data_IF_769194200531
#
_entry.id   IF_769194200531
#
_cell.length_a   1.000
_cell.length_b   1.000
_cell.length_c   1.000
_cell.angle_alpha   90.00
_cell.angle_beta   90.00
_cell.angle_gamma   90.00
#
_symmetry.space_group_name_H-M   'P 1'
#
loop_
_entity.id
_entity.type
_entity.pdbx_description
1 polymer ?
#
# COMPACT_ATOMS: atom_id res chain seq x y z
N UNK A 1 -10.90 -20.69 3.47
CA UNK A 1 -9.56 -19.82 3.51
C UNK A 1 -9.61 -18.82 4.21
N UNK A 2 -10.67 -17.47 4.23
CA UNK A 2 -10.73 -16.51 4.95
C UNK A 2 -10.03 -16.64 6.37
N UNK A 3 -10.98 -17.62 6.90
CA UNK A 3 -11.02 -17.42 8.34
C UNK A 3 -9.51 -17.74 8.96
N UNK A 4 -8.77 -18.58 8.07
CA UNK A 4 -7.42 -18.77 8.43
C UNK A 4 -6.49 -17.58 8.63
N UNK A 5 -6.74 -16.92 6.88
CA UNK A 5 -5.73 -15.79 7.38
C UNK A 5 -6.17 -14.87 8.23
N UNK A 6 -7.14 -14.50 8.36
CA UNK A 6 -8.00 -13.49 10.04
C UNK A 6 -7.27 -14.21 11.10
N UNK A 7 -7.43 -15.75 11.43
CA UNK A 7 -6.46 -16.44 12.45
C UNK A 7 -4.98 -15.87 13.09
N UNK A 8 -4.59 -15.87 11.97
CA UNK A 8 -2.78 -15.81 11.64
C UNK A 8 -3.08 -14.52 11.80
N UNK A 9 -3.60 -13.47 11.01
CA UNK A 9 -3.35 -12.10 10.79
C UNK A 9 -2.11 -11.86 9.67
N UNK A 10 -1.39 -13.24 8.82
CA UNK A 10 -0.61 -13.50 7.44
C UNK A 10 -1.23 -13.62 6.44
N UNK A 11 -0.68 -12.86 5.46
CA UNK A 11 -1.39 -13.67 4.30
C UNK A 11 0.29 -13.45 3.24
N UNK A 12 0.55 -14.28 2.50
CA UNK A 12 1.85 -15.01 1.65
C UNK A 12 1.38 -13.66 0.76
N UNK A 13 2.68 -13.11 0.48
CA UNK A 13 3.20 -12.15 -0.62
C UNK A 13 2.57 -12.64 -2.03
N UNK A 14 2.66 -13.76 -2.34
CA UNK A 14 2.60 -14.12 -3.60
C UNK A 14 0.80 -14.51 -4.06
N UNK A 15 0.62 -14.61 -2.86
CA UNK A 15 -0.82 -15.00 -3.18
C UNK A 15 -1.68 -13.67 -3.05
N UNK A 16 -0.87 -12.59 -2.16
CA UNK A 16 -1.85 -11.75 -2.16
C UNK A 16 -1.42 -10.79 -3.65
N UNK A 17 -0.12 -11.14 -4.10
CA UNK A 17 -0.15 -10.37 -5.06
C UNK A 17 -1.43 -10.88 -6.29
N UNK A 18 -1.57 -11.98 -6.60
CA UNK A 18 -2.49 -12.83 -6.92
C UNK A 18 -4.17 -12.39 -6.99
N UNK A 19 -4.56 -11.38 -5.89
CA UNK A 19 -5.53 -10.81 -5.56
C UNK A 19 -5.95 -9.55 -6.60
N UNK A 20 -7.24 -9.68 -6.98
CA UNK A 20 -7.67 -8.03 -7.85
C UNK A 20 -7.79 -7.37 -7.17
N UNK A 21 -7.11 -5.95 -6.81
CA UNK A 21 -6.89 -4.87 -6.16
C UNK A 21 -8.25 -4.26 -5.53
N UNK A 22 -9.48 -4.91 -5.80
CA UNK A 22 -10.57 -4.91 -4.67
C UNK A 22 -10.60 -5.80 -3.52
N UNK A 23 -10.09 -6.93 -4.01
CA UNK A 23 -9.99 -8.45 -3.07
C UNK A 23 -8.89 -7.69 -2.33
N UNK A 24 -8.07 -7.34 -2.77
CA UNK A 24 -7.15 -6.42 -1.61
C UNK A 24 -7.44 -6.06 -1.03
N UNK A 25 -8.16 -4.48 -0.98
CA UNK A 25 -8.52 -4.08 -0.51
C UNK A 25 -9.95 -4.32 0.49
N UNK A 26 -11.26 -5.53 -0.05
CA UNK A 26 -11.87 -5.96 0.93
C UNK A 26 -11.31 -6.71 2.20
N UNK A 27 -9.98 -7.42 1.42
CA UNK A 27 -9.19 -8.35 2.57
C UNK A 27 -8.73 -7.43 3.92
N UNK A 28 -8.14 -6.55 3.55
CA UNK A 28 -7.33 -5.86 4.01
C UNK A 28 -8.37 -4.76 5.34
N UNK A 29 -9.67 -4.35 4.59
CA UNK A 29 -10.58 -4.34 5.52
C UNK A 29 -10.71 -5.38 6.67
N UNK A 30 -11.26 -6.14 6.28
CA UNK A 30 -11.10 -7.50 7.14
C UNK A 30 -10.50 -7.90 8.20
N UNK A 31 -9.11 -7.58 7.61
CA UNK A 31 -8.10 -8.03 8.97
C UNK A 31 -8.09 -7.04 9.20
N UNK A 32 -8.42 -5.84 8.98
CA UNK A 32 -8.75 -4.16 10.04
C UNK A 32 -9.46 -4.20 10.87
N UNK A 33 -10.73 -4.78 10.57
CA UNK A 33 -11.53 -5.16 11.30
C UNK A 33 -11.76 -6.17 12.50
N UNK A 34 -10.69 -7.34 11.80
CA UNK A 34 -10.14 -8.09 13.14
C UNK A 34 -9.26 -7.91 14.14
N UNK A 35 -8.40 -7.09 13.55
CA UNK A 35 -7.37 -6.04 14.37
C UNK A 35 -7.72 -5.51 15.53
N UNK A 36 -8.85 -4.52 14.93
CA UNK A 36 -9.60 -4.06 15.90
C UNK A 36 -11.06 -4.86 17.21
N UNK A 37 -11.08 -6.17 16.60
CA UNK A 37 -11.72 -7.04 17.16
C UNK A 37 -11.21 -7.47 18.27
N UNK A 38 -9.59 -8.00 18.19
CA UNK A 38 -8.93 -8.61 18.95
C UNK A 38 -8.55 -7.81 20.16
N UNK A 39 -8.46 -6.33 19.38
CA UNK A 39 -7.89 -5.05 20.31
C UNK A 39 -8.88 -5.06 21.42
N UNK A 40 -10.41 -4.72 21.19
CA UNK A 40 -11.37 -4.41 22.14
C UNK A 40 -11.57 -5.79 22.80
N UNK A 41 -11.68 -6.57 22.43
CA UNK A 41 -11.49 -7.98 23.20
C UNK A 41 -10.27 -7.85 24.23
N UNK A 42 -8.91 -7.59 23.89
CA UNK A 42 -7.91 -7.88 24.92
C UNK A 42 -8.41 -6.17 25.70
N UNK A 43 -8.89 -5.13 25.47
CA UNK A 43 -9.18 -4.10 26.46
C UNK A 43 -10.11 -4.22 27.53
N UNK A 44 -11.33 -5.04 27.01
CA UNK A 44 -12.27 -5.45 27.66
C UNK A 44 -12.01 -6.46 28.41
N UNK A 45 -10.87 -7.41 28.08
CA UNK A 45 -10.27 -8.32 29.38
C UNK A 45 -9.28 -8.22 30.12
N UNK A 46 -8.61 -7.00 30.09
CA UNK A 46 -7.77 -5.98 30.41
C UNK A 46 -8.99 -5.27 32.07
N UNK A 47 -10.45 -4.68 31.42
CA UNK A 47 -11.36 -4.21 32.68
C UNK A 47 -11.51 -4.75 33.14
N UNK A 48 -11.93 -6.45 32.49
CA UNK A 48 -12.43 -7.41 33.46
C UNK A 48 -11.55 -7.58 34.35
N UNK A 49 -10.07 -7.35 34.40
CA UNK A 49 -9.31 -8.32 35.49
C UNK A 49 -8.66 -7.23 36.59
N UNK A 50 -9.06 -6.00 35.64
CA UNK A 50 -8.53 -4.73 36.98
C UNK A 50 -9.34 -4.45 37.81
N UNK A 51 -11.04 -4.73 37.70
CA UNK A 51 -12.51 -4.82 38.07
C UNK A 51 -12.65 -6.18 39.34
N UNK A 52 -11.45 -6.88 39.11
CA UNK A 52 -11.66 -8.07 40.28
C UNK A 52 -10.25 -7.55 41.08
N UNK A 53 -11.10 -8.08 42.38
CA UNK A 53 -9.80 -7.36 43.91
C UNK A 53 -8.48 -8.64 43.22
N UNK A 54 -7.31 -7.39 43.79
CA UNK A 54 -6.34 -8.19 43.55
C UNK A 54 -5.95 -9.38 44.47
N UNK A 55 -5.89 -10.52 44.13
CA UNK A 55 -5.42 -11.66 44.91
C UNK A 55 -4.19 -11.13 45.04
N UNK A 56 -3.18 -11.35 46.30
CA UNK A 56 -1.45 -11.49 46.28
C UNK A 56 -1.35 -12.42 45.62
N UNK A 57 -0.18 -12.09 44.13
CA UNK A 57 0.50 -13.36 43.89
C UNK A 57 1.10 -13.58 44.74
N UNK A 58 1.71 -15.31 45.09
CA UNK A 58 2.84 -16.05 45.86
C UNK A 58 3.95 -15.38 44.81
N UNK A 59 4.82 -15.12 45.78
CA UNK A 59 6.27 -14.75 45.78
C UNK A 59 6.90 -16.35 45.15
N UNK A 60 7.50 -15.74 43.62
CA UNK A 60 8.46 -16.83 43.42
C UNK A 60 9.78 -16.51 43.67
N UNK A 61 10.94 -17.15 44.10
CA UNK A 61 11.33 -17.07 44.64
C UNK A 61 12.59 -16.66 43.69
N UNK A 62 12.80 -16.38 42.59
CA UNK A 62 13.92 -16.45 41.39
C UNK A 62 13.42 -15.22 40.39
N UNK A 63 13.01 -14.00 41.44
CA UNK A 63 12.87 -12.80 40.67
C UNK A 63 14.04 -11.81 40.94
N UNK A 64 14.70 -11.56 39.42
CA UNK A 64 15.40 -10.79 39.09
C UNK A 64 15.56 -9.63 39.85
N UNK A 65 16.13 -9.24 41.02
CA UNK A 65 16.15 -8.21 42.12
C UNK A 65 16.40 -6.84 41.82
N UNK A 66 15.73 -5.50 41.57
CA UNK A 66 15.92 -4.11 40.97
C UNK A 66 16.43 -3.26 41.99
N UNK A 67 17.97 -3.58 42.10
CA UNK A 67 18.72 -2.87 43.16
C UNK A 67 18.71 -1.38 42.78
N UNK A 68 17.62 -0.22 43.09
CA UNK A 68 18.04 1.12 43.27
C UNK A 68 19.17 1.42 43.63
N UNK A 69 19.68 2.25 42.86
CA UNK A 69 20.61 3.46 43.68
C UNK A 69 19.79 4.35 44.23
N UNK A 70 20.55 4.94 45.20
CA UNK A 70 19.89 5.65 46.42
C UNK A 70 21.19 6.96 46.51
N UNK A 71 20.45 8.30 46.25
CA UNK A 71 20.99 9.32 46.54
C UNK A 71 21.67 9.79 47.75
N UNK A 72 22.46 10.83 48.06
CA UNK A 72 23.05 11.19 49.22
C UNK A 72 21.70 11.35 50.05
N UNK A 73 20.53 11.90 49.40
CA UNK A 73 19.21 12.04 50.72
C UNK A 73 18.94 10.40 51.03
N UNK A 74 19.02 9.20 50.72
CA UNK A 74 19.13 8.07 50.76
C UNK A 74 17.54 8.05 49.97
N UNK A 75 16.94 8.48 48.90
CA UNK A 75 16.01 8.72 48.18
C UNK A 75 16.35 7.95 47.06
N UNK A 76 15.77 7.14 46.19
CA UNK A 76 15.80 6.70 44.83
C UNK A 76 16.67 7.88 43.81
N UNK A 77 18.11 7.39 43.05
CA UNK A 77 18.97 8.56 42.39
C UNK A 77 17.93 8.23 40.95
N UNK A 78 17.37 9.69 40.67
CA UNK A 78 16.64 9.68 39.73
C UNK A 78 17.66 10.86 38.87
N UNK A 79 18.47 10.74 37.52
CA UNK A 79 18.55 11.97 36.75
C UNK A 79 17.88 12.21 35.37
N UNK A 80 17.48 13.17 35.34
CA UNK A 80 16.79 13.96 34.32
C UNK A 80 17.70 15.06 33.64
N UNK A 81 17.58 14.84 32.24
CA UNK A 81 18.63 15.43 31.54
C UNK A 81 17.92 16.98 30.90
N UNK A 82 18.98 17.61 31.49
CA UNK A 82 18.40 19.21 31.26
C UNK A 82 17.41 19.71 32.81
N UNK A 83 17.66 18.46 33.82
CA UNK A 83 17.18 19.37 34.94
C UNK A 83 18.64 20.10 36.09
N UNK A 84 19.81 18.95 35.56
CA UNK A 84 21.18 19.75 36.15
C UNK A 84 21.99 20.61 35.90
N UNK A 85 21.48 21.77 36.93
CA UNK A 85 22.52 22.83 37.05
C UNK A 85 23.81 22.72 35.96
N UNK A 86 24.55 21.94 35.07
CA UNK A 86 25.30 21.38 34.71
C UNK A 86 25.22 20.95 33.84
N UNK A 87 23.76 20.36 33.46
CA UNK A 87 23.56 20.32 31.74
C UNK A 87 22.91 21.60 31.03
N UNK A 88 22.71 21.08 29.29
CA UNK A 88 21.63 22.29 28.69
C UNK A 88 20.74 21.71 29.14
N UNK A 89 19.46 22.60 29.13
CA UNK A 89 18.13 22.46 28.95
C UNK A 89 17.67 21.68 27.85
N UNK A 90 16.72 20.31 27.95
CA UNK A 90 16.39 19.47 27.44
C UNK A 90 15.50 19.92 25.85
N UNK A 91 14.94 21.54 26.64
CA UNK A 91 14.30 21.79 24.75
C UNK A 91 15.75 22.39 24.27
N UNK A 92 16.79 23.15 24.55
CA UNK A 92 18.31 23.48 23.82
C UNK A 92 18.66 22.62 22.95
N UNK A 93 18.19 21.28 23.66
CA UNK A 93 18.83 20.11 23.04
C UNK A 93 18.41 19.54 21.80
N UNK A 94 17.04 19.60 22.25
CA UNK A 94 15.63 19.35 20.76
C UNK A 94 16.30 19.82 19.94
N UNK A 95 16.11 21.39 20.14
CA UNK A 95 16.27 22.26 18.96
C UNK A 95 17.87 22.17 18.43
N UNK A 96 18.67 22.26 19.10
CA UNK A 96 20.22 21.22 18.74
C UNK A 96 20.03 20.54 17.72
N UNK A 97 19.56 19.23 18.24
CA UNK A 97 19.28 17.82 17.21
C UNK A 97 18.50 18.11 15.82
N UNK A 98 17.42 18.63 15.83
CA UNK A 98 16.29 19.36 15.05
C UNK A 98 17.39 20.16 14.08
N UNK A 99 17.82 21.10 14.60
CA UNK A 99 18.77 22.26 13.63
C UNK A 99 19.58 21.53 13.00
N UNK A 100 20.40 20.43 13.41
CA UNK A 100 21.83 19.58 12.82
C UNK A 100 21.04 18.19 11.43
N UNK A 101 19.66 17.91 12.04
CA UNK A 101 19.19 16.87 11.07
C UNK A 101 18.64 18.15 9.57
N UNK A 102 17.99 19.04 9.96
CA UNK A 102 17.39 20.00 9.46
C UNK A 102 18.85 20.56 8.35
N UNK A 103 19.95 20.87 8.72
CA UNK A 103 21.33 21.31 8.30
C UNK A 103 21.70 19.82 7.22
N UNK A 104 21.60 18.99 7.81
CA UNK A 104 22.49 17.66 6.79
C UNK A 104 21.68 17.52 5.68
N UNK A 105 20.18 17.72 6.13
CA UNK A 105 19.13 17.19 5.06
C UNK A 105 19.25 18.54 3.48
N UNK A 106 19.61 19.44 3.96
CA UNK A 106 19.87 20.89 2.89
C UNK A 106 20.50 20.50 2.17
N UNK A 107 21.89 20.34 2.87
CA UNK A 107 23.41 20.08 2.61
C UNK A 107 22.96 18.68 1.30
N UNK A 108 22.31 17.73 1.26
CA UNK A 108 22.13 16.29 0.36
C UNK A 108 20.72 16.68 -0.62
N UNK A 109 20.04 17.89 -0.65
CA UNK A 109 19.57 18.40 -1.60
C UNK A 109 19.97 19.57 -2.08
N UNK A 110 21.33 20.41 -1.55
CA UNK A 110 22.16 21.37 -2.14
C UNK A 110 22.79 20.16 -3.18
N UNK A 111 23.42 19.02 -2.50
CA UNK A 111 24.03 18.61 -3.50
C UNK A 111 23.95 17.93 -4.53
N UNK A 112 22.73 17.09 -4.18
CA UNK A 112 21.61 16.63 -5.22
C UNK A 112 21.54 17.84 -6.65
N UNK A 113 21.11 18.49 -6.21
CA UNK A 113 20.97 20.12 -7.22
C UNK A 113 22.33 20.29 -7.78
N UNK A 114 23.26 20.32 -7.39
CA UNK A 114 24.64 20.18 -8.26
C UNK A 114 25.47 19.25 -8.89
N UNK A 115 24.97 17.86 -8.84
CA UNK A 115 24.77 16.88 -9.77
C UNK A 115 23.70 17.02 -11.00
N UNK A 116 22.74 17.50 -10.56
CA UNK A 116 21.77 17.31 -11.89
C UNK A 116 22.19 18.95 -12.38
N UNK A 117 22.38 19.68 -12.40
CA UNK A 117 22.89 21.28 -12.69
C UNK A 117 24.00 20.76 -13.97
N UNK A 118 24.78 20.17 -13.11
CA UNK A 118 26.77 19.36 -14.05
C UNK A 118 26.35 18.78 -15.20
N UNK A 119 25.31 17.61 -14.93
CA UNK A 119 24.74 16.61 -16.01
C UNK A 119 23.91 17.67 -17.58
N UNK A 120 23.25 17.98 -16.55
CA UNK A 120 22.41 19.38 -17.51
C UNK A 120 23.70 20.27 -18.36
N UNK A 121 24.70 20.64 -17.67
CA UNK A 121 25.52 21.67 -17.98
C UNK A 121 26.76 20.17 -19.28
N UNK A 122 27.05 19.54 -18.91
CA UNK A 122 28.08 18.50 -19.39
C UNK A 122 26.86 18.25 -21.11
N UNK A 123 25.91 17.31 -20.88
CA UNK A 123 24.85 17.23 -21.55
C UNK A 123 24.69 18.52 -22.74
N UNK A 124 24.73 19.56 -22.16
CA UNK A 124 24.51 20.75 -23.14
C UNK A 124 25.94 21.36 -23.65
N UNK A 125 26.98 20.70 -23.04
CA UNK A 125 27.93 20.62 -24.03
C UNK A 125 28.60 19.89 -25.21
N UNK A 126 27.91 18.88 -25.00
CA UNK A 126 27.80 17.48 -26.07
C UNK A 126 27.04 17.84 -27.24
N UNK A 127 25.77 18.47 -27.06
CA UNK A 127 24.69 19.00 -28.04
C UNK A 127 25.52 19.95 -28.17
N UNK A 128 26.33 21.22 -28.21
CA UNK A 128 26.65 22.12 -28.94
C UNK A 128 28.14 21.58 -30.07
N UNK A 129 29.02 20.49 -28.86
CA UNK A 129 29.78 20.00 -30.00
C UNK A 129 29.66 19.37 -31.19
N UNK A 130 28.39 19.31 -31.26
CA UNK A 130 27.68 18.70 -32.76
C UNK A 130 27.34 19.63 -34.15
N UNK A 131 27.73 21.05 -34.33
CA UNK A 131 27.35 21.67 -35.24
C UNK A 131 28.55 22.75 -35.06
N UNK A 132 29.87 22.50 -35.59
CA UNK A 132 30.93 23.41 -36.06
C UNK A 132 31.56 22.82 -36.86
N UNK A 133 31.70 22.59 -38.22
CA UNK A 133 33.06 21.87 -38.61
C UNK A 133 33.29 22.75 -40.07
N UNK A 134 32.90 23.83 -40.82
CA UNK A 134 32.86 24.45 -42.11
C UNK A 134 33.53 25.74 -41.45
N UNK A 135 34.54 26.41 -42.28
CA UNK A 135 35.72 27.22 -42.36
C UNK A 135 35.08 28.71 -42.65
N UNK A 136 35.41 29.80 -41.87
CA UNK A 136 34.91 31.44 -42.51
C UNK A 136 36.40 32.12 -43.81
N UNK A 137 36.02 32.66 -44.60
CA UNK A 137 35.80 34.31 -44.08
C UNK A 137 34.64 35.15 -44.86
N UNK A 138 34.67 36.40 -44.89
CA UNK A 138 34.86 37.53 -44.06
C UNK A 138 34.06 38.73 -43.78
N UNK A 139 34.53 39.85 -43.05
CA UNK A 139 33.75 41.27 -42.40
C UNK A 139 32.73 41.94 -43.91
N UNK A 140 31.44 41.98 -43.33
CA UNK A 140 31.28 43.64 -42.42
C UNK A 140 30.10 43.56 -42.34
N UNK A 141 29.67 44.85 -41.46
CA UNK A 141 29.10 46.04 -41.03
C UNK A 141 27.50 46.28 -41.21
N UNK A 142 26.60 46.46 -40.92
CA UNK A 142 26.21 47.14 -39.53
C UNK A 142 25.11 47.06 -38.92
N UNK A 143 25.21 47.60 -37.43
CA UNK A 143 23.50 48.44 -36.83
C UNK A 143 22.97 48.51 -37.15
N UNK A 144 21.83 48.59 -36.31
CA UNK A 144 21.38 48.90 -35.15
C UNK A 144 19.79 48.46 -34.62
N UNK A 145 19.75 48.69 -33.52
CA UNK A 145 18.86 48.73 -32.14
C UNK A 145 17.13 48.45 -32.58
N UNK A 146 16.74 47.41 -31.84
CA UNK A 146 15.24 47.25 -31.35
C UNK A 146 14.31 48.58 -31.15
N UNK A 147 13.10 48.63 -31.43
CA UNK A 147 12.29 48.43 -30.69
C UNK A 147 10.80 48.52 -31.36
N UNK A 148 9.59 47.66 -30.46
CA UNK A 148 8.08 48.33 -31.03
C UNK A 148 7.82 49.19 -31.00
N UNK A 149 6.51 49.17 -31.45
CA UNK A 149 5.15 49.52 -31.42
C UNK A 149 4.04 49.55 -32.67
N UNK A 150 2.71 48.69 -32.07
CA UNK A 150 1.64 49.12 -32.56
C UNK A 150 0.61 49.17 -34.09
N UNK A 151 0.23 48.91 -34.46
CA UNK A 151 -1.32 49.20 -34.96
C UNK A 151 -1.91 48.84 -36.37
N UNK A 152 -3.47 48.73 -36.21
CA UNK A 152 -4.58 48.28 -37.61
C UNK A 152 -4.08 47.94 -38.90
N UNK A 153 -4.82 47.09 -39.15
CA UNK A 153 -6.43 47.07 -39.57
C UNK A 153 -6.87 47.79 -41.02
N UNK A 154 -7.52 47.27 -41.41
CA UNK A 154 -9.09 46.70 -41.57
C UNK A 154 -9.42 45.96 -43.24
N UNK A 155 -10.27 45.09 -43.55
CA UNK A 155 -11.36 45.33 -44.48
C UNK A 155 -11.17 44.07 -45.27
N UNK A 156 -12.38 43.08 -45.29
CA UNK A 156 -13.28 42.72 -46.18
C UNK A 156 -13.28 41.92 -47.72
N UNK A 157 -14.82 41.12 -48.06
CA UNK A 157 -15.20 40.23 -48.60
C UNK A 157 -14.52 39.31 -49.93
N UNK A 158 -15.20 38.45 -50.51
CA UNK A 158 -16.73 37.89 -50.47
C UNK A 158 -17.21 36.92 -51.60
N UNK A 159 -17.64 36.00 -51.37
CA UNK A 159 -18.39 35.28 -52.44
C UNK A 159 -18.26 33.80 -53.15
N UNK A 160 -19.40 32.90 -52.92
CA UNK A 160 -19.57 31.42 -53.57
C UNK A 160 -20.38 31.86 -54.95
N UNK A 161 -20.41 30.95 -55.96
CA UNK A 161 -20.72 29.52 -55.90
C UNK A 161 -19.98 28.34 -57.02
N UNK A 162 -20.80 27.07 -57.06
CA UNK A 162 -20.49 25.87 -58.10
C UNK A 162 -21.55 25.44 -58.83
N UNK A 163 -21.81 24.64 -59.65
CA UNK A 163 -21.15 23.43 -60.48
C UNK A 163 -21.72 22.86 -61.31
N UNK A 164 -21.05 21.97 -62.24
CA UNK A 164 -21.50 20.61 -62.50
C UNK A 164 -20.68 20.06 -63.59
N UNK A 165 -20.51 18.31 -63.38
CA UNK A 165 -21.78 17.82 -64.32
C UNK A 165 -21.46 17.68 -65.86
N UNK A 166 -20.62 16.13 -66.52
CA UNK A 166 -21.43 14.74 -66.23
C UNK A 166 -20.69 13.39 -67.05
N UNK A 167 -20.52 12.67 -66.25
CA UNK A 167 -20.53 11.14 -67.32
C UNK A 167 -19.38 10.99 -68.66
N UNK A 168 -19.28 9.79 -69.04
CA UNK A 168 -19.33 8.24 -68.51
C UNK A 168 -18.18 7.46 -69.11
N UNK A 169 -17.83 6.29 -67.78
CA UNK A 169 -17.37 4.75 -68.44
C UNK A 169 -16.35 4.26 -68.69
N UNK A 170 -15.94 3.81 -67.56
CA UNK A 170 -14.91 1.94 -68.20
C UNK A 170 -13.84 1.85 -68.16
N UNK A 171 -12.94 1.18 -66.89
CA UNK A 171 -12.21 -0.24 -66.86
C UNK A 171 -10.30 0.24 -66.57
N UNK A 172 -9.99 -0.58 -65.38
CA UNK A 172 -8.37 -0.95 -64.65
C UNK A 172 -7.74 -1.82 -65.31
N UNK A 173 -6.65 -1.97 -64.99
CA UNK A 173 -5.87 -1.16 -63.97
C UNK A 173 -4.12 -1.23 -64.78
N UNK A 174 -3.54 -0.27 -64.27
CA UNK A 174 -2.05 -0.71 -64.27
C UNK A 174 -1.33 0.82 -63.28
N UNK A 175 -0.02 0.51 -62.91
CA UNK A 175 0.74 1.70 -62.13
C UNK A 175 0.50 3.15 -62.80
N UNK A 176 -0.06 3.96 -62.18
CA UNK A 176 -0.22 5.18 -62.83
C UNK A 176 0.18 6.77 -61.31
N UNK A 177 0.49 7.63 -61.41
CA UNK A 177 0.44 8.29 -60.37
C UNK A 177 -0.63 8.99 -59.57
N UNK A 178 -0.46 8.46 -58.01
CA UNK A 178 -2.10 9.05 -57.99
C UNK A 178 -2.52 10.18 -57.98
N UNK A 179 -4.17 10.29 -58.24
CA UNK A 179 -4.65 11.40 -59.21
C UNK A 179 -5.02 12.57 -57.74
N UNK A 180 -4.91 13.74 -58.56
CA UNK A 180 -5.24 15.04 -57.45
C UNK A 180 -6.70 14.47 -56.74
N UNK A 181 -7.44 14.21 -57.77
CA UNK A 181 -8.64 13.60 -56.85
C UNK A 181 -8.98 12.91 -55.93
N UNK A 182 -8.07 11.67 -55.92
CA UNK A 182 -7.72 11.08 -54.40
C UNK A 182 -7.53 11.70 -53.30
N UNK A 183 -6.55 12.25 -53.79
CA UNK A 183 -5.41 13.11 -52.44
C UNK A 183 -6.48 14.34 -51.74
N UNK A 184 -7.38 14.64 -52.45
CA UNK A 184 -8.62 15.65 -52.01
C UNK A 184 -9.33 14.82 -51.39
N UNK A 185 -9.91 13.42 -51.61
CA UNK A 185 -10.95 12.81 -51.10
C UNK A 185 -10.52 12.67 -49.70
N UNK A 186 -9.23 12.17 -50.02
CA UNK A 186 -8.25 11.94 -48.17
C UNK A 186 -8.33 12.61 -47.43
N UNK A 187 -8.12 13.91 -48.43
CA UNK A 187 -7.86 15.40 -47.28
C UNK A 187 -9.42 15.94 -46.90
N UNK A 188 -10.36 15.18 -47.83
CA UNK A 188 -11.94 15.56 -47.21
C UNK A 188 -12.39 14.60 -46.09
N UNK A 189 -11.72 13.38 -46.41
CA UNK A 189 -12.12 12.57 -45.36
C UNK A 189 -11.09 12.32 -44.26
N UNK A 190 -9.83 12.71 -44.14
CA UNK A 190 -9.27 13.28 -42.55
C UNK A 190 -9.58 14.22 -41.60
N UNK A 191 -10.46 15.62 -42.84
CA UNK A 191 -10.75 16.30 -42.13
C UNK A 191 -12.02 15.93 -41.42
N UNK A 192 -12.64 15.28 -41.94
CA UNK A 192 -14.11 14.85 -41.31
C UNK A 192 -13.67 13.87 -40.62
N UNK A 193 -13.33 12.64 -40.32
CA UNK A 193 -12.23 12.38 -39.50
C UNK A 193 -11.88 13.15 -37.83
N UNK A 194 -11.10 13.93 -38.29
CA UNK A 194 -10.58 15.09 -36.96
C UNK A 194 -11.73 15.84 -36.34
N UNK A 195 -12.77 16.24 -37.61
CA UNK A 195 -13.78 16.66 -36.63
C UNK A 195 -14.81 15.85 -36.19
N UNK A 196 -14.59 14.54 -36.14
CA UNK A 196 -15.32 13.54 -35.38
C UNK A 196 -14.36 13.32 -34.05
N UNK A 197 -13.75 13.18 -34.27
CA UNK A 197 -12.30 12.91 -33.04
C UNK A 197 -12.43 14.20 -32.12
N UNK A 198 -12.34 15.46 -32.35
CA UNK A 198 -12.53 16.82 -31.71
C UNK A 198 -13.80 16.55 -30.67
N UNK A 199 -15.09 16.11 -31.70
CA UNK A 199 -15.94 16.60 -30.64
C UNK A 199 -16.23 14.97 -30.01
N UNK A 200 -15.78 13.94 -30.53
CA UNK A 200 -16.25 13.45 -29.34
C UNK A 200 -15.09 13.32 -28.37
N UNK A 201 -13.57 13.75 -28.18
CA UNK A 201 -13.61 14.25 -27.46
C UNK A 201 -13.81 15.36 -25.99
N UNK A 202 -14.51 16.18 -27.16
CA UNK A 202 -14.99 17.08 -26.14
C UNK A 202 -16.22 16.59 -25.30
N UNK A 203 -17.13 15.80 -26.16
CA UNK A 203 -18.39 14.98 -25.18
C UNK A 203 -17.67 14.01 -23.98
N UNK A 204 -16.23 13.73 -24.21
CA UNK A 204 -16.00 12.79 -22.89
C UNK A 204 -15.52 13.31 -22.30
N UNK A 205 -14.19 14.40 -22.12
CA UNK A 205 -13.75 15.20 -21.37
C UNK A 205 -15.26 16.24 -20.59
N UNK A 206 -16.26 16.31 -21.25
CA UNK A 206 -17.64 16.72 -20.28
C UNK A 206 -18.33 16.28 -19.60
N UNK A 207 -18.70 14.94 -19.97
CA UNK A 207 -18.97 13.78 -18.97
C UNK A 207 -17.47 13.59 -17.94
N UNK A 208 -16.65 13.75 -17.91
CA UNK A 208 -15.32 13.37 -17.09
C UNK A 208 -15.57 14.52 -16.30
N UNK A 209 -15.70 15.43 -16.08
CA UNK A 209 -15.72 17.07 -15.60
C UNK A 209 -17.14 17.02 -14.93
N UNK A 210 -18.31 16.19 -15.31
CA UNK A 210 -19.51 16.15 -14.36
C UNK A 210 -19.06 14.51 -13.37
N UNK A 211 -18.64 13.84 -14.30
CA UNK A 211 -18.14 12.77 -13.07
C UNK A 211 -17.58 13.33 -11.86
N UNK A 212 -16.23 13.92 -11.99
CA UNK A 212 -15.68 14.45 -11.10
C UNK A 212 -17.01 15.59 -10.09
N UNK A 213 -17.55 16.32 -10.71
CA UNK A 213 -18.02 17.22 -9.64
C UNK A 213 -18.68 16.29 -8.87
N UNK A 214 -19.79 15.23 -9.31
CA UNK A 214 -20.39 14.36 -8.35
C UNK A 214 -19.60 13.68 -7.64
N UNK A 215 -18.63 13.26 -7.75
CA UNK A 215 -17.68 12.35 -6.73
C UNK A 215 -16.56 13.85 -5.82
N UNK A 216 -16.78 15.19 -5.94
CA UNK A 216 -16.58 16.49 -5.12
C UNK A 216 -17.45 16.87 -3.94
N UNK A 217 -19.06 16.40 -4.48
CA UNK A 217 -20.09 16.92 -3.97
C UNK A 217 -20.42 15.35 -3.36
N UNK A 218 -20.14 14.50 -3.78
CA UNK A 218 -20.25 13.68 -2.74
C UNK A 218 -19.00 13.04 -1.65
N UNK A 219 -17.74 13.59 -1.90
CA UNK A 219 -16.52 13.84 -0.91
C UNK A 219 -17.18 15.07 0.06
N UNK A 220 -17.72 15.89 -0.53
CA UNK A 220 -18.21 16.87 0.68
C UNK A 220 -19.43 16.58 1.66
N UNK A 221 -20.54 15.86 0.55
CA UNK A 221 -21.77 15.43 1.44
C UNK A 221 -21.39 14.45 2.64
N UNK A 222 -20.21 13.48 2.28
CA UNK A 222 -19.24 12.73 3.38
C UNK A 222 -18.98 13.32 3.88
N UNK A 223 -18.14 13.92 3.96
CA UNK A 223 -17.23 14.76 5.19
C UNK A 223 -18.70 16.05 6.26
N UNK A 224 -19.53 16.56 5.46
CA UNK A 224 -20.38 16.54 6.31
C UNK A 224 -21.07 15.87 7.04
N UNK A 225 -21.39 14.66 7.11
CA UNK A 225 -21.76 13.75 7.57
C UNK A 225 -21.31 13.11 8.94
N UNK A 226 -19.77 12.81 8.56
CA UNK A 226 -19.08 12.64 9.51
C UNK A 226 -18.83 13.78 10.75
N UNK A 227 -19.47 15.31 10.12
CA UNK A 227 -19.13 16.24 11.37
C UNK A 227 -20.38 16.59 12.08
N UNK A 228 -22.22 16.07 11.37
CA UNK A 228 -23.20 15.94 12.18
C UNK A 228 -23.29 14.54 12.80
N UNK A 229 -22.53 13.31 12.42
CA UNK A 229 -22.31 12.65 13.28
C UNK A 229 -22.01 12.53 14.89
N UNK A 230 -22.83 12.40 15.43
CA UNK A 230 -23.62 12.77 17.34
C UNK A 230 -22.90 11.51 17.53
N UNK A 231 -22.48 10.33 17.28
CA UNK A 231 -21.64 9.23 17.49
C UNK A 231 -19.64 9.82 18.04
N UNK A 232 -19.78 10.29 16.96
CA UNK A 232 -18.33 10.89 16.70
C UNK A 232 -18.13 12.32 17.99
N UNK A 233 -18.91 12.79 17.81
CA UNK A 233 -19.06 14.15 19.01
C UNK A 233 -19.24 13.70 20.15
N UNK A 234 -19.76 12.89 20.52
CA UNK A 234 -19.73 12.31 21.60
C UNK A 234 -18.34 11.36 21.79
N UNK A 235 -17.47 11.00 21.56
CA UNK A 235 -16.48 10.45 21.24
C UNK A 235 -15.39 11.23 21.62
N UNK A 236 -15.05 12.54 21.04
CA UNK A 236 -14.37 13.38 20.96
C UNK A 236 -14.41 14.07 22.17
N UNK A 237 -15.84 14.65 22.89
CA UNK A 237 -16.22 14.91 23.99
C UNK A 237 -15.86 13.75 25.02
N UNK A 238 -16.09 12.60 25.14
CA UNK A 238 -15.64 11.57 26.53
C UNK A 238 -14.13 11.68 26.54
N UNK A 239 -13.10 11.55 24.83
CA UNK A 239 -12.06 11.82 24.84
C UNK A 239 -11.26 13.06 25.68
N UNK A 240 -11.67 14.48 25.02
CA UNK A 240 -11.74 15.54 25.39
C UNK A 240 -11.65 15.54 27.56
N UNK A 241 -12.65 14.55 27.75
CA UNK A 241 -12.88 14.77 29.54
C UNK A 241 -12.10 13.51 29.97
N UNK A 242 -11.51 12.63 29.38
CA UNK A 242 -10.18 12.14 30.00
C UNK A 242 -8.87 12.69 29.78
N UNK A 243 -8.82 13.30 28.80
CA UNK A 243 -7.55 14.59 28.57
C UNK A 243 -6.85 15.35 29.87
N UNK A 244 -8.45 16.01 29.95
CA UNK A 244 -9.07 16.78 31.01
C UNK A 244 -8.27 16.25 32.47
N UNK A 245 -9.65 15.05 32.84
CA UNK A 245 -9.00 13.95 34.04
C UNK A 245 -7.42 14.01 33.98
N UNK A 246 -6.42 13.59 33.14
CA UNK A 246 -5.33 13.21 33.31
C UNK A 246 -4.21 14.54 33.66
N UNK A 247 -4.43 15.91 32.99
CA UNK A 247 -4.30 17.02 33.18
C UNK A 247 -4.75 17.25 34.60
N UNK A 248 -5.83 17.40 35.24
CA UNK A 248 -6.05 17.64 36.26
C UNK A 248 -5.08 16.45 37.71
N UNK A 249 -5.46 15.27 37.33
CA UNK A 249 -4.56 14.56 37.67
C UNK A 249 -3.10 14.99 37.95
N UNK A 250 -2.35 14.93 36.98
CA UNK A 250 -0.72 15.76 36.76
C UNK A 250 -0.51 17.16 37.41
N UNK A 251 -1.43 17.38 37.28
CA UNK A 251 -1.70 19.35 38.10
C UNK A 251 -1.53 18.96 40.25
N UNK A 252 -2.90 18.07 40.15
CA UNK A 252 -2.91 17.74 41.37
C UNK A 252 -1.50 16.86 42.29
N UNK A 253 -1.54 16.31 41.33
CA UNK A 253 0.40 15.31 41.93
C UNK A 253 1.16 16.30 42.02
N UNK A 254 1.45 17.26 40.93
CA UNK A 254 2.75 18.62 41.25
C UNK A 254 1.75 19.69 42.41
N UNK A 255 0.52 19.82 42.88
CA UNK A 255 0.49 20.51 43.98
C UNK A 255 1.03 19.41 45.07
N UNK A 256 0.35 18.42 45.37
CA UNK A 256 0.81 17.40 46.23
C UNK A 256 2.49 17.84 46.72
N UNK A 257 3.09 17.29 45.77
CA UNK A 257 4.54 17.51 45.75
C UNK A 257 5.24 18.66 46.21
N UNK A 258 4.87 19.62 46.09
CA UNK A 258 4.99 21.10 46.51
C UNK A 258 4.83 21.12 47.59
N UNK A 259 3.31 20.74 48.11
CA UNK A 259 3.24 20.77 49.80
C UNK A 259 3.88 20.50 50.33
N UNK A 260 4.17 18.66 49.97
CA UNK A 260 5.32 17.98 50.64
C UNK A 260 6.82 18.81 50.85
N UNK A 261 6.73 19.15 49.56
CA UNK A 261 8.58 19.99 49.50
C UNK A 261 8.68 21.41 50.39
N UNK A 262 7.38 21.90 50.66
CA UNK A 262 7.41 23.09 51.58
C UNK A 262 7.21 22.66 52.94
N UNK A 263 6.76 21.63 53.54
CA UNK A 263 6.37 21.33 54.80
C UNK A 263 7.28 20.67 55.13
N UNK A 264 8.68 19.80 54.53
CA UNK A 264 10.01 19.52 54.43
C UNK A 264 10.47 20.63 54.66
N UNK A 265 10.78 21.98 54.09
CA UNK A 265 11.81 22.97 54.43
C UNK A 265 11.09 24.03 55.83
N UNK A 266 10.37 23.96 56.37
CA UNK A 266 10.09 24.55 57.49
C UNK A 266 10.37 24.05 58.82
N UNK A 267 11.36 22.66 58.43
CA UNK A 267 11.55 22.13 59.44
C UNK A 267 13.39 22.17 60.02
N UNK A 268 14.28 23.14 59.31
CA UNK A 268 15.69 23.35 59.76
C UNK A 268 15.92 24.98 59.71
N UNK A 269 15.40 25.04 60.71
CA UNK A 269 16.52 26.68 61.42
C UNK A 269 17.61 26.19 62.21
N UNK A 270 18.40 26.60 61.85
CA UNK A 270 20.33 26.48 62.51
C UNK A 270 21.59 26.65 62.10
N UNK A 271 21.82 27.44 62.19
CA UNK A 271 23.61 27.84 62.44
C UNK A 271 24.44 27.57 61.37
N UNK A 272 24.85 28.66 59.97
CA UNK A 272 26.32 29.64 60.65
C UNK A 272 27.46 28.40 60.73
N UNK A 273 28.72 28.55 59.81
CA UNK A 273 29.56 29.02 59.28
C UNK A 273 30.08 28.50 58.29
N UNK A 274 31.30 28.30 57.73
CA UNK A 274 31.87 29.86 57.10
C UNK A 274 32.56 29.38 56.00
N UNK A 275 33.06 30.73 55.17
CA UNK A 275 34.16 30.85 54.19
C UNK A 275 35.42 31.78 54.18
N UNK A 276 36.54 31.24 53.82
CA UNK A 276 36.90 32.37 52.47
C UNK A 276 37.18 31.47 50.77
N UNK A 277 37.21 32.36 50.08
CA UNK A 277 37.49 32.36 48.94
C UNK A 277 39.34 31.48 48.29
N UNK A 278 39.53 31.23 47.08
CA UNK A 278 39.48 31.69 45.90
C UNK A 278 39.98 31.23 44.54
N UNK A 279 39.15 31.29 43.20
CA UNK A 279 39.19 31.15 41.84
C UNK A 279 39.28 29.50 41.79
N UNK A 280 38.60 29.59 40.22
CA UNK A 280 38.60 28.04 39.78
C UNK A 280 39.19 27.32 38.81
N UNK A 281 39.00 26.10 38.96
CA UNK A 281 39.39 25.15 38.02
C UNK A 281 38.16 24.75 37.03
N UNK A 282 38.35 24.06 35.47
CA UNK A 282 37.39 23.20 35.00
C UNK A 282 37.21 22.29 35.75
N UNK A 283 36.05 21.46 35.81
CA UNK A 283 35.93 19.95 36.54
C UNK A 283 36.58 19.25 35.32
N UNK A 284 37.25 17.86 35.87
CA UNK A 284 38.01 17.09 34.53
C UNK A 284 36.77 16.29 35.03
N UNK A 285 36.49 15.16 33.65
CA UNK A 285 35.88 14.53 33.73
C UNK A 285 36.02 13.45 34.42
N UNK A 286 34.93 12.61 35.33
CA UNK A 286 35.77 11.04 36.20
C UNK A 286 36.06 9.93 34.94
N UNK A 287 36.59 9.03 35.08
CA UNK A 287 37.17 7.86 34.67
C UNK A 287 36.13 7.13 34.77
N UNK A 288 35.64 6.57 33.44
CA UNK A 288 34.73 5.70 33.47
C UNK A 288 35.21 4.54 33.76
N UNK A 289 34.58 3.91 34.36
CA UNK A 289 35.04 2.00 35.10
C UNK A 289 34.70 0.99 33.81
N UNK A 290 35.82 -0.05 34.22
CA UNK A 290 36.48 -1.35 33.47
C UNK A 290 35.41 -1.89 32.80
N UNK A 291 35.45 -2.17 31.63
CA UNK A 291 34.19 -3.52 30.90
C UNK A 291 34.32 -4.84 31.78
N UNK A 292 33.28 -5.41 32.09
CA UNK A 292 33.37 -6.76 32.64
C UNK A 292 33.87 -8.14 31.39
N UNK A 293 34.63 -8.61 31.75
CA UNK A 293 34.91 -9.83 31.11
C UNK A 293 34.16 -11.31 31.45
N UNK A 294 32.84 -11.52 30.56
CA UNK A 294 32.67 -12.76 30.74
C UNK A 294 33.42 -13.93 30.15
N UNK A 295 33.28 -14.68 31.44
CA UNK A 295 34.17 -16.53 30.69
C UNK A 295 32.95 -16.86 30.07
N UNK A 296 33.44 -17.48 28.82
CA UNK A 296 32.51 -18.50 28.27
C UNK A 296 32.50 -20.07 28.77
N UNK A 297 31.28 -20.62 28.79
CA UNK A 297 30.85 -22.10 29.19
C UNK A 297 31.60 -22.63 27.50
N UNK A 298 32.47 -23.49 27.42
CA UNK A 298 32.41 -24.53 25.95
C UNK A 298 31.89 -25.34 25.88
N UNK A 299 30.60 -25.54 25.20
CA UNK A 299 30.41 -26.35 23.77
C UNK A 299 29.78 -25.83 22.68
N UNK A 300 29.46 -25.84 21.58
CA UNK A 300 28.87 -25.58 20.58
C UNK A 300 27.62 -25.94 20.30
N UNK A 301 26.52 -25.57 20.14
CA UNK A 301 25.55 -25.27 19.21
C UNK A 301 25.98 -24.73 17.89
N UNK A 302 25.16 -25.65 16.82
CA UNK A 302 25.24 -25.26 15.29
C UNK A 302 25.26 -24.17 15.02
N UNK A 303 25.98 -22.83 14.70
CA UNK A 303 25.36 -22.03 13.90
C UNK A 303 24.64 -22.29 12.55
N UNK A 304 23.47 -21.95 12.61
CA UNK A 304 23.33 -22.41 11.03
C UNK A 304 22.87 -20.99 10.54
N UNK A 305 23.24 -20.92 9.10
CA UNK A 305 23.45 -19.91 8.32
C UNK A 305 22.24 -19.66 7.75
N UNK A 306 21.58 -18.61 8.45
CA UNK A 306 20.38 -17.96 7.96
C UNK A 306 20.45 -17.06 7.12
N UNK A 307 20.85 -16.69 5.62
CA UNK A 307 21.14 -15.72 5.03
C UNK A 307 21.45 -16.04 3.99
N UNK A 308 20.53 -17.12 3.40
CA UNK A 308 19.76 -17.01 1.91
C UNK A 308 18.51 -16.42 1.51
N UNK A 309 17.79 -15.95 0.25
CA UNK A 309 16.80 -15.66 -0.09
C UNK A 309 16.13 -16.91 0.10
N UNK A 310 15.90 -17.84 0.96
CA UNK A 310 14.81 -19.00 0.59
C UNK A 310 13.28 -18.62 0.09
N UNK A 311 13.87 -18.56 -1.40
CA UNK A 311 12.28 -19.51 -2.08
C UNK A 311 11.55 -20.32 -1.10
N UNK A 312 10.86 -20.36 -0.56
CA UNK A 312 10.09 -21.12 0.01
C UNK A 312 9.44 -22.75 -1.12
N UNK A 313 10.32 -23.08 -1.42
CA UNK A 313 9.61 -24.78 -1.67
C UNK A 313 8.82 -25.05 -0.88
N UNK A 314 7.08 -25.45 -1.26
CA UNK A 314 6.45 -25.62 -0.11
C UNK A 314 6.53 -27.26 0.77
N UNK A 315 6.27 -26.79 1.95
CA UNK A 315 6.88 -27.79 2.86
C UNK A 315 5.52 -29.36 2.35
N UNK A 316 5.90 -30.44 2.32
CA UNK A 316 5.44 -31.80 2.26
C UNK A 316 4.58 -31.35 3.03
N UNK A 317 4.35 -31.41 4.43
CA UNK A 317 2.97 -31.17 5.43
C UNK A 317 2.17 -30.01 4.95
N UNK A 318 2.59 -29.18 4.28
CA UNK A 318 1.46 -27.73 3.98
C UNK A 318 0.76 -28.39 2.42
N UNK A 319 1.25 -29.12 1.71
CA UNK A 319 0.56 -30.18 0.57
C UNK A 319 -0.40 -30.74 1.08
N UNK A 320 0.57 -31.93 2.01
CA UNK A 320 -0.73 -33.09 2.84
C UNK A 320 -1.66 -32.63 3.49
N UNK A 321 -1.64 -31.40 4.26
CA UNK A 321 -2.35 -30.97 4.65
C UNK A 321 -3.58 -30.13 4.23
N UNK A 322 -3.69 -29.90 2.71
CA UNK A 322 -4.68 -29.13 1.60
C UNK A 322 -5.09 -30.73 1.47
N UNK A 323 -4.63 -31.43 0.50
CA UNK A 323 -4.99 -32.69 0.10
C UNK A 323 -6.13 -33.13 1.42
N UNK A 324 -5.72 -33.62 2.45
CA UNK A 324 -6.21 -33.80 3.54
C UNK A 324 -7.50 -33.00 4.15
N UNK A 325 -7.23 -31.65 3.76
CA UNK A 325 -8.55 -30.79 3.25
C UNK A 325 -9.68 -30.95 3.01
N UNK A 326 -9.41 -31.01 1.39
CA UNK A 326 -9.76 -31.56 0.26
C UNK A 326 -11.23 -32.59 0.47
N UNK A 327 -9.91 -33.96 1.29
CA UNK A 327 -10.56 -35.63 1.08
C UNK A 327 -11.57 -35.25 2.20
N UNK A 328 -11.17 -34.53 3.57
CA UNK A 328 -12.48 -34.49 4.39
C UNK A 328 -13.94 -33.57 4.47
N UNK A 329 -12.89 -32.41 3.90
CA UNK A 329 -14.28 -31.00 3.83
C UNK A 329 -15.08 -31.10 2.69
N UNK A 330 -13.94 -31.15 1.73
CA UNK A 330 -14.81 -31.08 -0.04
C UNK A 330 -15.55 -31.60 -1.12
N UNK A 331 -14.33 -33.09 -0.60
CA UNK A 331 -14.96 -34.13 -1.58
C UNK A 331 -16.74 -34.57 -1.35
N UNK A 332 -16.82 -34.54 0.42
CA UNK A 332 -18.24 -34.96 0.72
C UNK A 332 -19.55 -33.75 -0.11
N UNK A 333 -18.87 -32.63 -0.61
CA UNK A 333 -19.59 -31.16 -1.00
C UNK A 333 -19.57 -31.34 -2.67
N UNK A 334 -19.10 -32.69 -2.94
CA UNK A 334 -18.59 -32.89 -4.44
C UNK A 334 -18.19 -31.48 -4.99
N UNK A 335 -17.08 -30.90 -4.20
CA UNK A 335 -16.19 -29.99 -4.99
C UNK A 335 -15.08 -30.51 -6.74
N UNK A 336 -15.32 -29.94 -7.66
CA UNK A 336 -14.55 -30.10 -8.93
C UNK A 336 -15.99 -31.21 -9.59
N UNK A 337 -16.59 -31.24 -9.16
CA UNK A 337 -17.47 -32.14 -9.98
C UNK A 337 -18.51 -31.41 -10.45
N UNK A 338 -18.96 -32.29 -11.63
CA UNK A 338 -19.84 -31.20 -12.76
C UNK A 338 -21.28 -32.02 -12.64
N UNK A 339 -21.76 -30.63 -11.76
CA UNK A 339 -23.41 -30.56 -11.19
C UNK A 339 -23.83 -32.31 -10.47
N UNK A 340 -24.34 -32.30 -11.07
CA UNK A 340 -25.09 -33.78 -10.60
C UNK A 340 -24.56 -35.32 -11.13
N UNK A 341 -23.10 -35.15 -11.88
CA UNK A 341 -22.61 -36.39 -12.82
C UNK A 341 -21.51 -36.33 -11.48
N UNK A 342 -20.98 -38.09 -11.87
CA UNK A 342 -19.67 -38.62 -11.18
C UNK A 342 -18.30 -37.91 -12.09
N UNK A 343 -18.55 -37.10 -13.08
CA UNK A 343 -17.39 -36.70 -14.07
C UNK A 343 -16.86 -35.37 -13.17
N UNK A 344 -15.41 -35.30 -13.13
CA UNK A 344 -14.84 -34.06 -12.94
C UNK A 344 -15.16 -32.86 -13.74
N UNK A 345 -15.38 -31.95 -13.52
CA UNK A 345 -15.92 -30.39 -14.23
C UNK A 345 -14.56 -30.22 -15.34
N UNK A 346 -14.75 -30.01 -16.32
CA UNK A 346 -13.20 -29.52 -17.21
C UNK A 346 -12.68 -27.82 -16.43
N UNK A 347 -13.07 -27.14 -16.20
CA UNK A 347 -12.61 -25.83 -15.61
C UNK A 347 -11.53 -26.66 -14.12
N UNK A 348 -11.97 -27.36 -13.31
CA UNK A 348 -11.07 -27.76 -12.45
C UNK A 348 -9.88 -28.90 -12.76
N UNK A 349 -9.16 -28.14 -11.92
CA UNK A 349 -7.24 -28.30 -11.82
C UNK A 349 -7.61 -28.53 -10.02
N UNK A 350 -6.72 -29.25 -9.53
CA UNK A 350 -5.63 -30.05 -8.70
C UNK A 350 -5.21 -28.69 -7.35
N UNK A 351 -4.36 -29.20 -7.22
CA UNK A 351 -3.21 -28.70 -6.83
C UNK A 351 -2.07 -28.10 -7.61
N UNK A 352 -2.78 -26.46 -7.95
CA UNK A 352 -2.15 -26.05 -9.17
C UNK A 352 -1.37 -24.32 -9.08
N UNK A 353 0.06 -24.51 -9.73
CA UNK A 353 0.62 -23.30 -9.49
C UNK A 353 -0.11 -21.93 -10.14
N UNK A 354 0.04 -20.94 -9.73
CA UNK A 354 -0.85 -19.59 -10.61
C UNK A 354 -0.04 -19.26 -11.88
N UNK A 355 1.14 -19.95 -11.94
CA UNK A 355 2.31 -19.68 -13.09
C UNK A 355 1.71 -19.98 -14.07
N UNK A 356 1.67 -21.94 -13.74
CA UNK A 356 1.22 -23.05 -14.68
C UNK A 356 -0.01 -22.57 -14.93
N UNK A 357 -1.14 -22.16 -13.93
CA UNK A 357 -3.03 -21.66 -14.80
C UNK A 357 -2.78 -20.68 -15.71
N UNK A 358 -1.40 -19.50 -15.23
CA UNK A 358 -1.32 -18.24 -16.24
C UNK A 358 -1.11 -19.24 -17.68
N UNK A 359 -0.10 -19.64 -17.42
CA UNK A 359 0.43 -20.46 -18.62
C UNK A 359 -0.37 -21.19 -19.50
N UNK A 360 -1.25 -22.30 -18.96
CA UNK A 360 -2.45 -22.72 -19.42
C UNK A 360 -3.21 -21.98 -19.98
N UNK A 361 -3.80 -21.18 -19.24
CA UNK A 361 -4.90 -19.81 -19.96
C UNK A 361 -4.36 -18.61 -21.19
N UNK A 362 -2.67 -18.41 -21.18
CA UNK A 362 -2.17 -17.99 -21.92
C UNK A 362 -2.41 -18.64 -23.34
N UNK A 363 -1.88 -20.08 -23.16
CA UNK A 363 -1.34 -20.78 -23.85
C UNK A 363 -2.83 -21.16 -25.11
N UNK A 364 -3.89 -21.66 -24.20
CA UNK A 364 -5.17 -22.23 -25.21
C UNK A 364 -6.75 -21.26 -24.86
N UNK A 365 -6.53 -20.33 -23.93
CA UNK A 365 -7.31 -19.97 -23.97
C UNK A 365 -7.79 -18.41 -24.83
N UNK A 366 -9.23 -17.98 -25.09
CA UNK A 366 -9.49 -16.85 -25.70
C UNK A 366 -10.15 -15.89 -24.61
N UNK A 367 -10.33 -14.69 -24.33
CA UNK A 367 -10.86 -14.02 -23.45
C UNK A 367 -12.22 -14.13 -22.92
N UNK A 368 -12.73 -14.34 -21.65
CA UNK A 368 -13.47 -15.10 -21.05
C UNK A 368 -13.19 -16.54 -20.56
N UNK A 369 -11.99 -17.09 -20.88
CA UNK A 369 -11.56 -18.54 -20.43
C UNK A 369 -11.07 -18.39 -19.30
N UNK A 370 -11.61 -19.37 -18.61
CA UNK A 370 -11.18 -19.71 -16.93
C UNK A 370 -10.91 -20.84 -16.52
N UNK A 371 -10.06 -21.03 -15.04
CA UNK A 371 -10.39 -22.38 -14.38
C UNK A 371 -10.20 -22.20 -12.96
N UNK A 372 -10.54 -23.38 -12.30
CA UNK A 372 -10.66 -23.32 -11.01
C UNK A 372 -9.53 -24.12 -10.19
N UNK A 373 -8.47 -24.05 -9.18
CA UNK A 373 -7.54 -24.07 -8.66
C UNK A 373 -7.65 -24.66 -7.57
N UNK A 374 -6.93 -25.56 -6.81
CA UNK A 374 -6.72 -25.50 -5.15
C UNK A 374 -6.25 -24.78 -4.98
N UNK A 375 -5.45 -23.83 -4.15
CA UNK A 375 -4.33 -23.36 -3.30
C UNK A 375 -2.95 -24.13 -3.20
N UNK A 376 -1.94 -23.63 -3.59
CA UNK A 376 -1.31 -24.75 -2.82
C UNK A 376 -0.75 -24.06 -1.18
N UNK A 377 -1.51 -23.26 -0.81
CA UNK A 377 -0.48 -22.23 0.10
C UNK A 377 -1.85 -21.67 1.16
N UNK A 378 -3.07 -22.19 0.84
CA UNK A 378 -4.16 -22.21 1.87
C UNK A 378 -5.42 -23.07 1.74
N UNK A 379 -5.95 -23.33 2.38
CA UNK A 379 -7.17 -24.20 2.37
C UNK A 379 -8.19 -23.16 1.94
N UNK A 380 -8.71 -23.45 0.42
CA UNK A 380 -9.50 -22.97 -0.24
C UNK A 380 -9.13 -22.67 -1.71
N UNK A 381 -9.92 -22.48 -2.74
CA UNK A 381 -9.96 -22.52 -4.43
C UNK A 381 -9.78 -20.76 -4.60
N UNK A 382 -8.67 -20.79 -5.73
CA UNK A 382 -8.30 -19.31 -6.21
C UNK A 382 -8.99 -19.89 -7.67
N UNK A 383 -9.70 -19.03 -8.54
CA UNK A 383 -10.50 -19.09 -9.86
C UNK A 383 -9.60 -18.34 -11.06
N UNK A 384 -8.76 -18.58 -11.37
CA UNK A 384 -7.82 -17.70 -13.01
C UNK A 384 -8.78 -17.17 -13.75
N UNK A 385 -8.88 -16.29 -14.80
CA UNK A 385 -9.75 -15.93 -15.37
C UNK A 385 -8.61 -14.79 -16.93
N UNK A 386 -9.00 -15.41 -17.87
CA UNK A 386 -8.06 -14.24 -18.98
C UNK A 386 -9.17 -13.39 -19.51
N UNK A 387 -8.62 -12.16 -18.85
CA UNK A 387 -9.25 -10.85 -19.52
C UNK A 387 -8.76 -10.41 -21.20
N UNK A 388 -9.57 -9.63 -21.66
CA UNK A 388 -8.76 -8.98 -22.67
C UNK A 388 -6.84 -8.64 -22.59
N UNK A 389 -6.68 -8.08 -21.54
CA UNK A 389 -5.09 -7.69 -21.87
C UNK A 389 -4.31 -7.83 -20.57
N UNK A 390 -5.16 -9.48 -19.87
CA UNK A 390 -4.32 -9.98 -18.77
C UNK A 390 -4.97 -11.03 -17.94
N UNK A 391 -4.42 -11.68 -17.17
CA UNK A 391 -4.82 -12.74 -16.24
C UNK A 391 -5.37 -12.59 -15.26
N UNK A 392 -6.96 -12.41 -14.40
CA UNK A 392 -6.98 -11.87 -13.27
C UNK A 392 -7.39 -13.09 -11.77
N UNK A 393 -7.29 -13.01 -10.79
CA UNK A 393 -7.06 -13.92 -10.19
C UNK A 393 -8.12 -13.80 -8.81
N UNK A 394 -9.07 -14.65 -8.77
CA UNK A 394 -10.35 -14.54 -7.28
C UNK A 394 -10.18 -15.62 -6.29
N UNK A 395 -9.53 -15.10 -5.47
CA UNK A 395 -9.84 -16.17 -4.39
C UNK A 395 -11.57 -16.50 -4.18
N UNK A 396 -11.58 -18.04 -3.76
CA UNK A 396 -12.87 -18.28 -3.44
C UNK A 396 -12.72 -19.05 -1.87
N UNK A 397 -13.29 -18.59 -1.13
CA UNK A 397 -13.92 -18.54 0.29
C UNK A 397 -14.54 -20.34 0.59
N UNK A 398 -14.10 -21.34 0.98
CA UNK A 398 -14.52 -22.30 0.95
C UNK A 398 -14.82 -22.55 2.41
N UNK A 399 -15.75 -21.60 2.93
CA UNK A 399 -16.09 -21.97 4.23
C UNK A 399 -17.76 -22.12 5.07
N UNK A 400 -17.87 -22.64 5.89
CA UNK A 400 -19.11 -23.22 6.32
C UNK A 400 -20.12 -23.48 5.16
N UNK A 401 -19.42 -24.78 4.92
CA UNK A 401 -20.50 -25.47 3.39
C UNK A 401 -21.25 -24.80 2.28
N UNK A 402 -20.10 -23.33 1.91
CA UNK A 402 -20.58 -22.34 1.23
C UNK A 402 -19.50 -21.87 0.33
N UNK A 403 -19.54 -21.71 -0.77
CA UNK A 403 -18.65 -21.14 -2.08
C UNK A 403 -18.89 -19.99 -2.24
N UNK A 404 -18.08 -19.05 -1.83
CA UNK A 404 -18.30 -17.48 -2.52
C UNK A 404 -17.14 -16.54 -2.94
N UNK A 405 -17.14 -15.87 -3.86
CA UNK A 405 -15.55 -14.94 -3.85
C UNK A 405 -15.34 -14.09 -2.66
N UNK A 406 -14.29 -13.96 -2.67
CA UNK A 406 -13.76 -13.00 -1.38
C UNK A 406 -13.67 -11.61 -1.11
N UNK A 407 -14.71 -11.54 -0.75
CA UNK A 407 -15.16 -9.96 -0.78
C UNK A 407 -16.07 -9.02 -1.45
N UNK A 408 -15.72 -9.46 -3.02
CA UNK A 408 -16.27 -8.92 -3.61
C UNK A 408 -18.05 -9.18 -4.27
N UNK A 409 -18.30 -10.27 -3.58
CA UNK A 409 -19.65 -10.69 -3.95
C UNK A 409 -20.23 -11.70 -2.06
N UNK A 410 -21.14 -11.12 -1.87
CA UNK A 410 -21.71 -11.48 -0.77
C UNK A 410 -22.73 -12.93 -1.41
N UNK A 411 -22.92 -12.95 -2.24
CA UNK A 411 -23.57 -14.40 -2.79
C UNK A 411 -23.07 -15.82 -2.13
N UNK A 412 -23.78 -16.54 -2.03
CA UNK A 412 -23.20 -18.16 -1.37
C UNK A 412 -23.72 -18.87 -2.25
N UNK A 413 -22.80 -20.12 -2.92
CA UNK A 413 -23.09 -21.18 -3.39
C UNK A 413 -23.13 -22.23 -2.95
N UNK A 414 -23.61 -23.17 -3.15
CA UNK A 414 -24.19 -24.79 -2.47
C UNK A 414 -22.62 -25.74 -3.24
N UNK A 415 -22.75 -25.19 -4.46
CA UNK A 415 -21.56 -25.59 -5.08
C UNK A 415 -20.46 -24.84 -5.96
N UNK A 416 -19.39 -25.33 -6.13
CA UNK A 416 -18.14 -24.72 -7.09
C UNK A 416 -18.86 -24.82 -8.45
N UNK A 417 -19.62 -25.67 -8.80
CA UNK A 417 -20.57 -25.71 -10.07
C UNK A 417 -21.65 -24.71 -10.37
N UNK A 418 -22.44 -24.68 -8.90
CA UNK A 418 -23.39 -23.73 -8.85
C UNK A 418 -22.74 -21.62 -8.82
N UNK A 419 -21.45 -21.97 -8.50
CA UNK A 419 -21.03 -20.70 -8.76
C UNK A 419 -20.52 -20.59 -9.86
N UNK A 420 -19.97 -21.28 -10.62
CA UNK A 420 -19.44 -21.14 -12.07
C UNK A 420 -21.13 -21.19 -12.79
N UNK A 421 -22.09 -21.74 -12.61
CA UNK A 421 -23.26 -21.27 -13.59
C UNK A 421 -23.40 -20.21 -13.43
N UNK A 422 -23.90 -19.60 -12.23
CA UNK A 422 -23.96 -18.00 -12.45
C UNK A 422 -23.26 -16.75 -12.79
N UNK A 423 -21.90 -16.71 -12.30
CA UNK A 423 -21.27 -16.08 -13.43
C UNK A 423 -20.63 -15.94 -14.57
N UNK A 424 -21.65 -17.09 -15.43
CA UNK A 424 -21.84 -17.38 -16.72
C UNK A 424 -22.32 -15.64 -17.34
N UNK A 425 -23.28 -14.99 -16.49
CA UNK A 425 -24.33 -14.27 -16.99
C UNK A 425 -24.03 -13.23 -15.97
N UNK A 426 -23.73 -13.14 -14.96
CA UNK A 426 -22.76 -12.15 -13.85
C UNK A 426 -21.51 -11.91 -13.74
N UNK A 427 -21.01 -10.97 -13.58
CA UNK A 427 -19.79 -10.32 -13.57
C UNK A 427 -19.31 -10.31 -12.64
N UNK A 428 -18.04 -11.53 -12.11
CA UNK A 428 -17.40 -11.01 -10.92
C UNK A 428 -16.96 -10.09 -9.65
N UNK A 429 -17.01 -9.08 -10.39
CA UNK A 429 -16.38 -7.66 -9.58
C UNK A 429 -17.36 -6.72 -10.81
N UNK A 430 -18.37 -5.56 -9.54
CA UNK A 430 -19.13 -4.41 -9.80
C UNK A 430 -18.70 -3.78 -11.04
N UNK A 431 -16.76 -3.54 -11.18
CA UNK A 431 -16.67 -2.75 -12.48
C UNK A 431 -16.15 -3.04 -13.79
N UNK A 432 -16.39 -4.50 -13.71
CA UNK A 432 -15.81 -5.27 -14.50
C UNK A 432 -16.74 -5.87 -15.20
N UNK A 433 -16.34 -7.35 -16.24
CA UNK A 433 -16.69 -7.58 -17.25
C UNK A 433 -16.39 -9.20 -17.30
N UNK A 434 -15.80 -9.96 -16.08
CA UNK A 434 -15.44 -11.04 -15.79
C UNK A 434 -16.60 -12.15 -15.85
N UNK A 435 -16.89 -12.61 -16.92
CA UNK A 435 -17.61 -13.63 -17.17
C UNK A 435 -16.99 -15.27 -17.43
N UNK A 436 -17.45 -16.25 -16.90
CA UNK A 436 -16.91 -17.45 -17.00
C UNK A 436 -17.25 -18.18 -18.29
N UNK A 437 -17.03 -17.65 -19.49
CA UNK A 437 -17.09 -18.04 -20.41
C UNK A 437 -16.74 -19.55 -20.79
N UNK A 438 -15.69 -19.94 -20.91
CA UNK A 438 -14.71 -20.84 -21.74
C UNK A 438 -13.85 -21.83 -20.48
N UNK A 439 -14.78 -22.93 -20.21
CA UNK A 439 -13.71 -23.93 -19.37
C UNK A 439 -12.20 -24.17 -19.98
N UNK A 440 -11.56 -23.83 -19.46
CA UNK A 440 -9.98 -24.20 -19.76
C UNK A 440 -9.89 -25.61 -19.38
N UNK A 441 -9.45 -26.34 -19.98
CA UNK A 441 -9.26 -27.96 -19.83
C UNK A 441 -7.86 -28.27 -19.08
N UNK A 442 -7.44 -29.78 -18.59
CA UNK A 442 -6.13 -30.24 -18.42
C UNK A 442 -5.37 -30.21 -19.83
N UNK A 443 -4.20 -30.37 -20.47
CA UNK A 443 -3.66 -30.52 -21.04
C UNK A 443 -2.60 -31.81 -20.81
N UNK A 444 -2.01 -32.16 -19.51
CA UNK A 444 -1.28 -33.33 -19.48
C UNK A 444 -2.10 -34.55 -19.18
N UNK A 445 -0.80 -35.49 -19.80
CA UNK A 445 -1.85 -37.08 -19.96
C UNK A 445 -2.34 -37.16 -18.66
N UNK A 446 -1.98 -37.16 -17.27
CA UNK A 446 -2.39 -37.47 -15.58
C UNK A 446 -2.66 -35.80 -15.77
N UNK A 447 -4.07 -36.17 -14.57
CA UNK A 447 -5.24 -34.73 -14.67
C UNK A 447 -4.23 -34.89 -13.10
N UNK A 448 -4.01 -33.09 -13.02
CA UNK A 448 -3.56 -32.54 -11.86
C UNK A 448 -4.15 -32.83 -10.53
N UNK A 449 -6.21 -33.59 -10.70
CA UNK A 449 -6.50 -33.54 -9.58
C UNK A 449 -6.24 -35.15 -9.10
N UNK A 450 -5.37 -35.94 -9.71
CA UNK A 450 -5.56 -37.47 -9.37
C UNK A 450 -5.57 -37.35 -7.59
N UNK A 451 -4.45 -36.89 -7.26
CA UNK A 451 -4.30 -36.99 -5.52
C UNK A 451 -5.06 -36.75 -4.83
N UNK A 452 -6.40 -35.79 -5.41
CA UNK A 452 -7.47 -35.12 -4.85
C UNK A 452 -8.28 -36.22 -4.78
N UNK A 453 -8.68 -36.90 -5.88
CA UNK A 453 -9.57 -37.62 -5.85
C UNK A 453 -9.39 -39.52 -5.30
N UNK A 454 -8.14 -39.83 -5.40
CA UNK A 454 -7.50 -40.76 -5.41
C UNK A 454 -7.33 -41.47 -3.66
#
# INVERSE_FOLDING_TARGET
>A
MLKQILSEMYIDPDLLAELSEEQKQILFFKMREEQIRRWKEREAAMERKESLPVKPRPKKENGKSVHWKLGADKEVWVWVMGEHHLDKPYDVLCDEIIAERARLKAEQEAEELRKTHSEEFTNSLKTKSQYNDLQPPDNQLTKDICKTVAEKEELEQGSSPAPTLEDEKIRSPSSSSRNIQQMLADSINRMKAYGFHQKKESMKKKQEEEINQIDEERTKQICKNWKEDSEWQASLRKSKAADEKRRSLAKQAREDCKRLSLGAQKGRGGERLQSPLRVPQKPKRPPLPPKPQFLNPAAPPQKSLRNQGVVRTVSSSAREDIIRWFKEEQLPLRAGYQKASDTIAPWFHGILTLKKANELLLSTGVPGSFLIRVSERIKGYALSHLSEDSCKHFLIDASADSYSFLGVDQLQHATLADLVEYHKEEPITSLGKELLLYPCGQQDQLPDYLELFE
#
